data_IF_722274744348
#
_entry.id   IF_722274744348
#
_cell.length_a   1.000
_cell.length_b   1.000
_cell.length_c   1.000
_cell.angle_alpha   90.00
_cell.angle_beta   90.00
_cell.angle_gamma   90.00
#
_symmetry.space_group_name_H-M   'P 1'
#
loop_
_entity.id
_entity.type
_entity.pdbx_description
1 polymer ?
#
# COMPACT_ATOMS: atom_id res chain seq x y z
N UNK A 1 24.05 32.16 19.76
CA UNK A 1 24.24 30.70 20.78
C UNK A 1 22.57 30.36 20.20
N UNK A 2 22.97 29.14 18.95
CA UNK A 2 21.68 28.78 18.73
C UNK A 2 21.38 27.46 19.55
N UNK A 3 20.44 27.57 19.99
CA UNK A 3 20.31 26.60 20.66
C UNK A 3 19.43 25.10 20.16
N UNK A 4 20.36 23.93 19.40
CA UNK A 4 20.22 23.17 18.76
C UNK A 4 18.67 22.58 19.42
N UNK A 5 17.57 22.73 18.69
CA UNK A 5 16.42 22.26 19.22
C UNK A 5 16.04 20.31 19.02
N UNK A 6 16.06 19.69 19.82
CA UNK A 6 15.60 18.31 19.75
C UNK A 6 14.75 18.06 18.43
N UNK A 7 15.72 17.44 17.09
CA UNK A 7 15.20 17.31 16.14
C UNK A 7 13.55 17.22 16.00
N UNK A 8 12.62 17.84 15.67
CA UNK A 8 11.42 17.89 15.34
C UNK A 8 11.20 18.03 13.53
N UNK A 9 11.16 17.00 12.89
CA UNK A 9 11.15 17.52 11.50
C UNK A 9 10.48 19.02 11.41
N UNK A 10 11.01 19.55 10.25
CA UNK A 10 10.88 21.17 10.26
C UNK A 10 9.75 20.89 8.91
N UNK A 11 8.64 21.81 8.87
CA UNK A 11 7.95 21.88 7.89
C UNK A 11 7.91 21.61 6.43
N UNK A 12 9.09 22.61 6.42
CA UNK A 12 10.45 22.15 4.79
C UNK A 12 10.62 20.92 4.32
N UNK A 13 10.92 19.99 5.59
CA UNK A 13 11.48 18.46 5.44
C UNK A 13 10.16 17.89 5.21
N UNK A 14 8.99 18.12 5.56
CA UNK A 14 7.87 17.55 5.29
C UNK A 14 7.58 17.66 4.12
N UNK A 15 7.23 19.02 3.82
CA UNK A 15 6.56 19.61 2.18
C UNK A 15 7.39 18.91 1.38
N UNK A 16 9.34 18.85 1.59
CA UNK A 16 9.92 17.93 0.73
C UNK A 16 9.23 16.40 0.51
N UNK A 17 9.04 15.77 1.37
CA UNK A 17 8.89 14.67 1.48
C UNK A 17 7.58 14.29 0.56
N UNK A 18 6.83 14.74 0.75
CA UNK A 18 5.70 14.96 0.61
C UNK A 18 5.31 15.11 -1.01
N UNK A 19 6.50 15.91 -1.10
CA UNK A 19 6.54 16.03 -2.87
C UNK A 19 7.37 14.75 -3.64
N UNK A 20 8.30 14.44 -2.75
CA UNK A 20 8.76 12.76 -3.71
C UNK A 20 7.99 11.55 -3.34
N UNK A 21 6.77 11.43 -2.33
CA UNK A 21 6.12 10.84 -2.29
C UNK A 21 4.96 10.63 -3.39
N UNK A 22 4.60 12.30 -3.79
CA UNK A 22 3.87 12.80 -4.80
C UNK A 22 4.41 12.04 -6.25
N UNK A 23 6.07 12.59 -6.57
CA UNK A 23 6.29 11.88 -7.51
C UNK A 23 6.32 9.93 -7.58
N UNK A 24 6.78 9.68 -6.59
CA UNK A 24 6.79 8.11 -6.45
C UNK A 24 5.30 7.85 -6.72
N UNK A 25 4.33 8.38 -6.47
CA UNK A 25 2.82 7.79 -6.40
C UNK A 25 2.27 7.81 -8.25
N UNK A 26 2.86 9.04 -8.76
CA UNK A 26 2.76 9.06 -10.27
C UNK A 26 3.74 8.07 -11.22
N UNK A 27 4.75 7.92 -10.29
CA UNK A 27 5.64 6.95 -11.28
C UNK A 27 5.19 5.40 -11.61
N UNK A 28 4.44 4.94 -9.97
CA UNK A 28 3.97 3.72 -10.03
C UNK A 28 2.98 3.81 -10.75
N UNK A 29 1.62 5.11 -10.10
CA UNK A 29 0.56 5.06 -10.52
C UNK A 29 0.15 4.95 -12.41
N UNK A 30 1.07 5.79 -13.04
CA UNK A 30 1.26 5.66 -14.65
C UNK A 30 1.10 4.20 -14.97
N UNK A 31 1.74 2.99 -14.70
CA UNK A 31 2.37 1.71 -15.16
C UNK A 31 1.48 0.78 -14.40
N UNK A 32 1.24 1.22 -13.19
CA UNK A 32 0.74 -0.18 -12.04
C UNK A 32 0.29 -1.20 -12.72
N UNK A 33 -0.63 -1.63 -13.55
CA UNK A 33 -1.38 -2.50 -14.48
C UNK A 33 -0.59 -3.46 -15.32
N UNK A 34 0.80 -2.55 -15.44
CA UNK A 34 1.77 -3.76 -16.08
C UNK A 34 2.83 -4.03 -15.49
N UNK A 35 3.02 -3.80 -13.98
CA UNK A 35 3.90 -4.22 -13.44
C UNK A 35 3.80 -6.14 -13.35
N UNK A 36 4.73 -6.63 -13.28
CA UNK A 36 4.54 -8.13 -13.34
C UNK A 36 5.25 -8.40 -12.06
N UNK A 37 4.69 -9.83 -11.53
CA UNK A 37 5.13 -10.23 -10.11
C UNK A 37 6.77 -10.51 -10.43
N UNK A 38 7.21 -10.46 -10.87
CA UNK A 38 9.56 -10.47 -11.10
C UNK A 38 9.44 -8.54 -10.83
N UNK A 39 9.06 -8.05 -11.31
CA UNK A 39 9.34 -6.27 -11.30
C UNK A 39 8.65 -6.28 -9.95
N UNK A 40 7.47 -6.39 -9.42
CA UNK A 40 7.05 -6.24 -7.96
C UNK A 40 8.29 -6.93 -6.90
N UNK A 41 8.71 -8.01 -7.28
CA UNK A 41 9.74 -8.76 -6.80
C UNK A 41 11.30 -8.43 -6.30
N UNK A 42 10.95 -7.12 -7.00
CA UNK A 42 12.27 -6.24 -7.28
C UNK A 42 12.33 -4.98 -6.08
N UNK A 43 11.16 -4.34 -6.35
CA UNK A 43 10.71 -2.71 -5.41
C UNK A 43 10.01 -3.55 -4.50
N UNK A 44 8.74 -4.40 -4.44
CA UNK A 44 8.00 -4.33 -3.99
C UNK A 44 7.93 -4.19 -1.83
N UNK A 45 9.18 -5.18 -1.51
CA UNK A 45 9.94 -4.88 0.05
C UNK A 45 10.27 -4.11 -0.10
N UNK A 46 10.49 -3.06 -0.70
CA UNK A 46 11.19 -1.40 -0.45
C UNK A 46 10.11 -0.97 -0.48
N UNK A 47 8.38 -0.66 -1.18
CA UNK A 47 7.23 -0.08 -1.05
C UNK A 47 6.84 -0.71 0.56
N UNK A 48 7.14 -1.49 0.87
CA UNK A 48 6.31 -2.17 2.34
C UNK A 48 6.86 -1.44 3.28
N UNK A 49 8.10 -1.06 3.21
CA UNK A 49 9.26 -0.74 3.79
C UNK A 49 8.75 0.54 4.22
N UNK A 50 9.21 1.54 3.02
CA UNK A 50 8.72 2.88 2.84
C UNK A 50 6.92 3.28 3.75
N UNK A 51 6.15 2.46 3.36
CA UNK A 51 4.67 2.56 3.88
C UNK A 51 4.65 2.68 5.32
N UNK A 52 5.78 1.52 5.71
CA UNK A 52 5.84 1.57 7.05
C UNK A 52 6.37 2.66 7.87
N UNK A 53 7.66 3.32 7.13
CA UNK A 53 7.94 4.26 7.79
C UNK A 53 7.26 5.46 7.44
N UNK A 54 6.35 5.69 6.55
CA UNK A 54 5.62 7.08 6.30
C UNK A 54 4.51 6.92 7.17
N UNK A 55 3.89 5.88 7.49
CA UNK A 55 2.77 5.98 8.56
C UNK A 55 3.14 5.85 10.30
N UNK A 56 4.18 5.73 10.31
CA UNK A 56 5.32 5.52 11.50
C UNK A 56 5.49 7.37 11.70
N UNK A 57 5.70 7.80 10.82
CA UNK A 57 6.32 9.22 10.98
C UNK A 57 4.75 10.33 10.97
N UNK A 58 4.07 9.96 9.92
CA UNK A 58 2.61 10.50 10.32
C UNK A 58 2.01 10.38 11.46
N UNK A 59 2.12 9.02 12.16
CA UNK A 59 1.78 9.02 13.63
C UNK A 59 2.27 9.66 15.02
N UNK A 60 3.36 9.78 14.37
CA UNK A 60 4.70 10.81 15.11
C UNK A 60 4.41 12.56 15.03
N UNK A 61 4.08 12.59 13.92
CA UNK A 61 4.44 13.98 14.11
C UNK A 61 3.13 14.54 14.21
N UNK A 62 1.89 13.64 13.93
CA UNK A 62 0.14 14.45 14.22
C UNK A 62 0.25 14.29 15.58
N UNK A 63 0.97 13.96 16.10
CA UNK A 63 1.27 13.88 18.34
C UNK A 63 1.58 15.22 18.28
N UNK A 64 2.65 15.76 17.60
CA UNK A 64 3.44 16.71 17.94
C UNK A 64 2.49 18.44 17.72
N UNK A 65 2.60 19.18 18.82
CA UNK A 65 2.06 20.39 18.50
C UNK A 65 2.96 21.23 17.75
N UNK A 66 2.37 21.69 17.02
CA UNK A 66 2.99 22.66 15.50
C UNK A 66 2.15 23.63 14.81
N UNK A 67 2.89 24.71 14.14
CA UNK A 67 2.67 25.43 13.17
C UNK A 67 1.23 25.02 12.45
N UNK A 68 0.22 25.95 12.01
CA UNK A 68 -0.88 25.64 10.93
C UNK A 68 0.30 24.56 9.53
N UNK A 69 0.56 25.20 8.95
CA UNK A 69 2.00 25.19 8.14
C UNK A 69 2.31 23.92 8.34
N UNK A 70 2.97 22.82 9.64
CA UNK A 70 3.58 21.74 9.79
C UNK A 70 2.31 21.18 10.21
N UNK A 71 0.71 21.11 10.61
CA UNK A 71 -0.25 20.44 10.50
C UNK A 71 -0.56 20.56 9.20
N UNK A 72 -0.95 21.36 8.14
CA UNK A 72 -0.91 20.73 6.69
C UNK A 72 0.29 20.26 6.10
N UNK A 73 1.58 19.90 6.53
CA UNK A 73 2.39 19.11 5.61
C UNK A 73 1.95 18.06 6.63
N UNK A 74 1.69 17.56 8.04
CA UNK A 74 1.15 16.14 8.52
C UNK A 74 -0.15 15.67 7.66
N UNK A 75 -0.97 16.37 7.24
CA UNK A 75 -2.18 15.94 6.89
C UNK A 75 -1.88 15.40 5.25
N UNK A 76 -1.54 16.05 4.45
CA UNK A 76 -0.87 15.97 3.22
C UNK A 76 0.29 14.18 3.29
N UNK A 77 1.07 13.95 4.85
CA UNK A 77 1.97 13.11 4.65
C UNK A 77 1.22 11.62 4.49
N UNK A 78 0.01 11.99 5.52
CA UNK A 78 -1.03 11.40 5.90
C UNK A 78 -2.00 10.71 4.46
N UNK A 79 -1.98 11.51 3.50
CA UNK A 79 -2.77 11.77 2.11
C UNK A 79 -2.08 10.56 1.55
N UNK A 80 -1.06 11.31 1.06
CA UNK A 80 0.50 10.27 0.56
C UNK A 80 0.34 8.92 1.06
N UNK A 81 0.78 8.58 2.26
CA UNK A 81 0.74 7.40 2.57
C UNK A 81 -0.43 6.21 2.04
N UNK A 82 -1.66 6.99 2.53
CA UNK A 82 -2.98 6.16 2.17
C UNK A 82 -3.25 6.20 0.03
N UNK A 83 -2.64 7.07 -0.62
CA UNK A 83 -2.46 6.88 -1.83
C UNK A 83 -1.78 5.48 -2.00
N UNK A 84 -0.16 5.52 -1.69
CA UNK A 84 0.83 4.50 -1.91
C UNK A 84 0.09 3.22 -1.17
N UNK A 85 -0.31 3.11 -0.11
CA UNK A 85 -0.94 1.87 0.53
C UNK A 85 -1.96 1.07 -0.36
N UNK A 86 -2.64 2.23 -0.79
CA UNK A 86 -4.15 1.96 -2.08
C UNK A 86 -3.23 1.45 -3.08
N UNK A 87 -2.24 1.91 -3.80
CA UNK A 87 -1.91 1.45 -5.41
C UNK A 87 -0.57 0.28 -4.66
N UNK A 88 -0.06 0.22 -3.50
CA UNK A 88 0.68 -1.23 -3.80
C UNK A 88 -0.83 -2.48 -3.54
N UNK A 89 -1.37 -2.29 -2.76
CA UNK A 89 -3.04 -2.82 -2.67
C UNK A 89 -2.63 -3.43 -3.73
N UNK A 90 -3.58 -2.57 -4.81
CA UNK A 90 -4.02 -2.99 -6.18
C UNK A 90 -3.11 -3.95 -7.09
N UNK A 91 -1.97 -3.18 -7.05
CA UNK A 91 -0.90 -4.24 -7.19
C UNK A 91 -0.73 -5.54 -6.77
N UNK A 92 -1.14 -5.49 -5.59
CA UNK A 92 -0.49 -7.33 -4.88
C UNK A 92 -1.98 -7.86 -5.36
N UNK A 93 -3.07 -7.32 -5.61
CA UNK A 93 -4.55 -7.68 -5.92
C UNK A 93 -4.65 -8.08 -7.34
N UNK A 94 -4.38 -6.87 -7.82
CA UNK A 94 -4.86 -7.63 -9.11
C UNK A 94 -3.85 -8.03 -10.29
N UNK A 95 -2.18 -7.45 -10.50
CA UNK A 95 -1.35 -8.05 -10.62
C UNK A 95 -0.74 -9.29 -10.57
N UNK A 96 -0.22 -9.51 -9.14
CA UNK A 96 0.30 -10.58 -8.74
C UNK A 96 -0.74 -11.71 -8.47
N UNK A 97 -0.23 -12.43 -8.99
CA UNK A 97 -0.75 -13.58 -8.85
C UNK A 97 -0.15 -14.77 -7.78
N UNK A 98 -0.33 -13.59 -6.20
CA UNK A 98 -0.42 -14.25 -5.06
C UNK A 98 -1.63 -15.44 -5.02
N UNK A 99 -1.14 -16.69 -4.89
CA UNK A 99 -2.00 -17.80 -4.28
C UNK A 99 -3.47 -17.41 -3.86
N UNK A 100 -4.00 -17.56 -5.08
CA UNK A 100 -5.02 -16.84 -4.44
C UNK A 100 -5.67 -18.17 -4.07
N UNK A 101 -6.19 -18.01 -2.63
CA UNK A 101 -6.05 -19.08 -1.58
C UNK A 101 -6.14 -20.06 -2.06
N UNK A 102 -5.15 -21.41 -1.98
CA UNK A 102 -5.62 -23.01 -2.96
C UNK A 102 -6.64 -23.19 -2.25
N UNK A 103 -6.95 -22.81 -0.90
CA UNK A 103 -8.40 -23.56 -0.38
C UNK A 103 -9.44 -23.00 -1.13
N UNK A 104 -9.84 -21.79 -1.30
CA UNK A 104 -10.76 -21.50 -2.04
C UNK A 104 -10.54 -22.26 -3.61
N UNK A 105 -9.96 -22.62 -4.30
CA UNK A 105 -9.68 -23.12 -5.21
C UNK A 105 -10.17 -24.65 -5.30
N UNK A 106 -9.53 -25.08 -4.03
CA UNK A 106 -10.13 -26.54 -3.68
C UNK A 106 -11.00 -26.74 -3.21
N UNK A 107 -11.65 -25.82 -2.47
CA UNK A 107 -13.50 -25.80 -2.40
C UNK A 107 -13.98 -25.91 -3.56
N UNK A 108 -13.77 -24.98 -4.34
CA UNK A 108 -14.49 -24.16 -5.77
C UNK A 108 -14.69 -25.85 -6.27
N UNK A 109 -13.47 -26.64 -6.57
CA UNK A 109 -13.58 -27.75 -7.33
C UNK A 109 -14.14 -29.26 -6.71
N UNK A 110 -14.57 -29.09 -5.33
CA UNK A 110 -15.01 -29.56 -4.38
C UNK A 110 -16.58 -29.41 -4.83
N UNK A 111 -16.71 -28.15 -5.07
CA UNK A 111 -18.08 -27.68 -4.88
C UNK A 111 -18.65 -28.49 -6.21
N UNK A 112 -18.20 -28.07 -7.13
CA UNK A 112 -18.18 -28.52 -8.88
C UNK A 112 -18.44 -30.33 -9.05
N UNK A 113 -17.66 -30.52 -8.34
CA UNK A 113 -17.33 -32.17 -8.09
C UNK A 113 -18.62 -32.99 -7.58
N UNK A 114 -19.40 -32.24 -6.28
CA UNK A 114 -20.51 -32.44 -6.01
C UNK A 114 -21.45 -32.12 -7.10
N UNK A 115 -21.82 -31.33 -7.39
CA UNK A 115 -22.63 -30.74 -8.44
C UNK A 115 -23.02 -31.49 -9.61
N UNK A 116 -21.65 -32.49 -10.14
CA UNK A 116 -21.91 -33.37 -11.02
C UNK A 116 -22.52 -34.49 -10.66
N UNK A 117 -22.38 -35.31 -9.49
CA UNK A 117 -22.86 -36.26 -8.47
C UNK A 117 -24.55 -36.20 -8.43
N UNK A 118 -24.55 -35.13 -8.21
CA UNK A 118 -26.13 -34.97 -8.07
C UNK A 118 -26.95 -34.83 -9.60
N UNK A 119 -26.10 -34.11 -10.57
CA UNK A 119 -26.46 -34.14 -12.07
C UNK A 119 -26.79 -35.04 -12.37
N UNK A 120 -25.68 -36.30 -11.97
CA UNK A 120 -25.55 -37.72 -12.68
C UNK A 120 -26.44 -38.76 -11.69
N UNK A 121 -26.65 -38.58 -11.28
CA UNK A 121 -27.61 -39.66 -10.01
C UNK A 121 -29.17 -40.04 -11.23
N UNK A 122 -29.62 -41.21 -11.86
CA UNK A 122 -30.09 -41.69 -11.82
C UNK A 122 -31.61 -41.59 -11.63
N UNK A 123 -33.03 -40.61 -11.62
CA UNK A 123 -33.97 -40.67 -11.05
C UNK A 123 -34.77 -41.86 -10.82
N UNK A 124 -34.78 -42.33 -9.85
CA UNK A 124 -35.76 -43.90 -9.30
C UNK A 124 -37.15 -43.45 -9.53
#
# INVERSE_FOLDING_TARGET
MEVARPNGYGSNQLARLNRELDDLYELIYDDWRSISEKDYAVFGGQLAILLKTVKQLYDECRRMPGSIDMKNQVERLGLNYSALYELNSDIVNFCIKMPKNQDMKRLMKRLTEVDSRIKGAPTV
#
